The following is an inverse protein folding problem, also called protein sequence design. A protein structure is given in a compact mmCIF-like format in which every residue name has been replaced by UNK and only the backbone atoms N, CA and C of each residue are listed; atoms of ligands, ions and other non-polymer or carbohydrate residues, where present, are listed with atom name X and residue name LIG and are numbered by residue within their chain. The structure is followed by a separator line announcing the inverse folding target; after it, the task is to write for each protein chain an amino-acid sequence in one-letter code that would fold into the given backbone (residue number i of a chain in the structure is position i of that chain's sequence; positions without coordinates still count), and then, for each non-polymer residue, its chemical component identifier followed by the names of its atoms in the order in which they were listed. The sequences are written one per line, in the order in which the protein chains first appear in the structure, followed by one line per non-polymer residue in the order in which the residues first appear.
data_IF_053157335141
#
_entry.id   IF_053157335141
#
_cell.length_a   1.000
_cell.length_b   1.000
_cell.length_c   1.000
_cell.angle_alpha   90.00
_cell.angle_beta   90.00
_cell.angle_gamma   90.00
#
_symmetry.space_group_name_H-M   'P 1'
#
loop_
_entity.id
_entity.type
_entity.pdbx_description
1 polymer ?
#
# COMPACT_ATOMS: atom_id res chain seq x y z
N UNK A 1 -1.07 51.79 0.95
CA UNK A 1 -1.72 50.32 1.04
C UNK A 1 -1.42 50.00 2.86
N UNK A 2 -1.92 49.24 3.62
CA UNK A 2 -2.19 48.61 5.13
C UNK A 2 -0.87 47.46 4.76
N UNK A 3 0.38 47.93 5.16
CA UNK A 3 1.14 46.76 5.74
C UNK A 3 1.04 46.42 7.04
N UNK A 4 0.81 45.15 7.76
CA UNK A 4 0.59 45.06 9.06
C UNK A 4 1.93 45.04 9.85
N UNK A 5 2.20 45.04 11.21
CA UNK A 5 3.28 44.78 11.63
C UNK A 5 3.86 43.74 12.28
N UNK A 6 5.13 43.42 12.98
CA UNK A 6 5.24 41.76 13.55
C UNK A 6 4.11 41.66 14.80
N UNK A 7 3.89 42.60 15.69
CA UNK A 7 3.01 42.73 16.65
C UNK A 7 1.48 42.03 16.38
N UNK A 8 0.92 42.73 14.94
CA UNK A 8 -0.22 42.28 14.73
C UNK A 8 -0.59 40.94 14.02
N UNK A 9 0.65 40.40 13.55
CA UNK A 9 1.25 39.00 12.96
C UNK A 9 1.28 38.01 14.34
N UNK A 10 2.05 38.57 15.36
CA UNK A 10 1.70 37.52 16.94
C UNK A 10 0.59 37.60 17.22
N UNK A 11 -0.15 38.41 16.81
CA UNK A 11 -1.78 38.05 17.41
C UNK A 11 -2.69 37.34 16.64
N UNK A 12 -1.80 37.02 15.36
CA UNK A 12 -2.83 36.65 14.33
C UNK A 12 -1.93 34.73 14.35
N UNK A 13 -0.94 34.56 15.02
CA UNK A 13 -0.13 33.09 14.41
C UNK A 13 -1.24 32.69 16.62
N UNK A 14 -1.50 33.26 17.76
CA UNK A 14 -1.87 33.56 18.86
C UNK A 14 -3.60 32.97 18.48
N UNK A 15 -4.29 33.23 17.64
CA UNK A 15 -5.71 33.14 17.78
C UNK A 15 -6.47 34.27 18.33
N UNK A 16 -5.94 35.42 18.70
CA UNK A 16 -6.55 36.53 19.32
C UNK A 16 -7.40 37.91 18.38
N UNK A 17 -7.32 37.17 17.01
CA UNK A 17 -7.87 38.41 16.53
C UNK A 17 -9.55 38.12 15.73
N UNK A 18 -9.88 38.74 15.63
CA UNK A 18 -11.84 39.05 14.86
C UNK A 18 -11.78 38.15 13.31
N UNK A 19 -12.93 37.27 13.48
CA UNK A 19 -12.48 36.39 12.32
C UNK A 19 -12.61 37.65 11.15
N UNK A 20 -13.18 38.40 11.52
CA UNK A 20 -13.16 39.49 10.07
C UNK A 20 -11.69 40.47 9.55
N UNK A 21 -11.05 40.60 10.91
CA UNK A 21 -9.41 41.14 10.41
C UNK A 21 -8.81 40.32 10.01
N UNK A 22 -8.44 38.90 10.53
CA UNK A 22 -8.19 37.86 10.00
C UNK A 22 -8.46 37.14 8.29
N UNK A 23 -9.88 37.42 7.55
CA UNK A 23 -9.96 37.27 6.22
C UNK A 23 -9.30 38.41 5.61
N UNK A 24 -9.13 39.98 5.96
CA UNK A 24 -8.75 40.68 5.69
C UNK A 24 -7.22 40.44 5.22
N UNK A 25 -6.89 40.09 6.49
CA UNK A 25 -4.81 39.84 6.81
C UNK A 25 -4.54 38.85 5.59
N UNK A 26 -5.46 37.42 5.93
CA UNK A 26 -5.32 36.33 4.43
C UNK A 26 -5.34 36.99 3.04
N UNK A 27 -6.26 37.99 2.64
CA UNK A 27 -6.26 38.51 1.73
C UNK A 27 -5.39 39.35 0.98
N UNK A 28 -4.37 40.33 2.07
CA UNK A 28 -3.39 40.96 1.82
C UNK A 28 -2.57 39.96 1.85
N UNK A 29 -2.24 38.70 2.50
CA UNK A 29 -1.03 38.28 2.14
C UNK A 29 -0.87 37.04 0.60
N UNK A 30 -1.85 37.26 -0.01
CA UNK A 30 -1.86 37.30 -1.45
C UNK A 30 -1.36 38.11 -2.78
N UNK A 31 -1.11 39.22 -1.95
CA UNK A 31 -1.04 40.30 -2.68
C UNK A 31 0.25 41.08 -2.34
N UNK A 32 0.84 41.28 -0.88
CA UNK A 32 2.13 41.76 -0.33
C UNK A 32 3.27 40.63 -0.02
N UNK A 33 4.08 40.93 -0.92
CA UNK A 33 5.15 39.51 -0.54
C UNK A 33 5.67 40.33 0.43
N UNK A 34 6.11 41.91 1.06
CA UNK A 34 6.54 42.42 2.39
C UNK A 34 5.90 41.16 3.67
N UNK A 35 4.43 41.74 3.62
CA UNK A 35 3.43 40.73 4.49
C UNK A 35 4.13 39.43 4.37
N UNK A 36 4.15 38.75 3.38
CA UNK A 36 4.26 37.34 3.52
C UNK A 36 5.77 36.97 3.98
N UNK A 37 6.83 37.24 3.77
CA UNK A 37 8.07 37.15 4.45
C UNK A 37 7.86 37.88 5.65
N UNK A 38 7.43 38.84 6.06
CA UNK A 38 7.28 38.85 7.72
C UNK A 38 6.40 37.92 8.70
N UNK A 39 5.35 37.59 7.99
CA UNK A 39 4.73 36.54 8.78
C UNK A 39 5.67 35.15 8.83
N UNK A 40 6.24 34.94 7.65
CA UNK A 40 7.01 33.52 7.78
C UNK A 40 7.75 33.74 8.87
N UNK A 41 8.51 35.01 9.26
CA UNK A 41 9.71 34.80 10.03
C UNK A 41 8.89 34.43 11.26
N UNK A 42 7.81 35.37 11.77
CA UNK A 42 7.42 35.34 12.35
C UNK A 42 6.79 34.08 13.04
N UNK A 43 6.57 32.88 12.00
CA UNK A 43 6.13 31.28 12.43
C UNK A 43 7.52 31.08 12.65
N UNK A 44 8.03 31.06 12.09
CA UNK A 44 9.86 30.49 12.31
C UNK A 44 10.24 30.92 13.51
N UNK A 45 10.34 32.04 14.35
CA UNK A 45 10.64 32.39 15.55
C UNK A 45 9.87 31.51 16.57
N UNK A 46 8.33 31.26 16.30
CA UNK A 46 7.66 30.88 17.36
C UNK A 46 7.50 29.16 16.93
N UNK A 47 8.30 28.70 15.94
CA UNK A 47 8.60 27.41 16.52
C UNK A 47 9.48 26.97 17.03
N UNK A 48 10.42 27.76 17.39
CA UNK A 48 11.70 28.13 18.34
C UNK A 48 11.05 27.40 19.59
N UNK A 49 9.69 28.16 20.07
CA UNK A 49 9.41 28.13 21.29
C UNK A 49 8.27 27.23 21.50
N UNK A 50 7.76 26.24 19.72
CA UNK A 50 7.14 24.56 20.45
C UNK A 50 8.34 23.57 21.15
N UNK A 51 7.99 23.28 21.86
CA UNK A 51 8.84 22.18 22.75
C UNK A 51 9.36 21.01 21.40
N UNK A 52 10.52 20.84 21.51
CA UNK A 52 10.95 19.95 20.51
C UNK A 52 10.64 18.03 20.94
N UNK A 53 9.75 17.45 20.13
CA UNK A 53 9.68 16.19 20.54
C UNK A 53 10.84 15.61 20.75
N UNK A 54 11.40 14.99 22.12
CA UNK A 54 12.76 14.62 22.39
C UNK A 54 12.21 12.77 22.20
N UNK A 55 11.14 12.40 21.81
CA UNK A 55 10.89 11.37 21.89
C UNK A 55 11.16 10.79 19.90
N UNK A 56 12.16 9.77 19.48
CA UNK A 56 11.60 9.23 18.20
C UNK A 56 10.46 9.07 17.75
N UNK A 57 10.83 9.38 16.79
CA UNK A 57 8.98 10.21 15.68
C UNK A 57 8.40 8.39 16.13
N UNK A 58 9.24 7.09 15.60
CA UNK A 58 9.10 5.85 15.38
C UNK A 58 8.43 5.32 16.85
N UNK A 59 8.85 5.99 17.99
CA UNK A 59 8.27 5.32 19.05
C UNK A 59 6.90 6.02 19.41
N UNK A 60 6.72 7.16 19.29
CA UNK A 60 5.50 8.10 19.45
C UNK A 60 4.56 7.05 18.76
N UNK A 61 4.39 7.25 17.31
CA UNK A 61 3.81 7.00 16.16
C UNK A 61 3.28 5.40 16.74
N UNK A 62 4.36 4.36 16.91
CA UNK A 62 4.49 3.04 17.83
C UNK A 62 2.96 3.10 18.58
N UNK A 63 3.38 4.05 19.79
CA UNK A 63 2.81 4.02 21.14
C UNK A 63 0.88 4.30 20.68
N UNK A 64 1.16 5.62 19.53
CA UNK A 64 -0.27 5.81 18.72
C UNK A 64 -0.76 4.63 18.31
N UNK A 65 -0.30 3.76 17.82
CA UNK A 65 -0.97 2.40 16.66
C UNK A 65 -1.15 1.41 17.66
N UNK A 66 -0.15 1.35 18.73
CA UNK A 66 -0.68 0.32 20.00
C UNK A 66 -2.11 0.76 20.62
N UNK A 67 -2.59 2.06 21.01
CA UNK A 67 -3.21 2.71 21.70
C UNK A 67 -4.83 2.79 20.89
N UNK A 68 -4.44 2.94 19.76
CA UNK A 68 -6.01 2.97 18.75
C UNK A 68 -6.00 1.84 17.68
N UNK A 69 -5.17 0.81 17.21
CA UNK A 69 -5.14 0.01 16.58
C UNK A 69 -5.35 -1.63 17.62
N UNK A 70 -5.08 -1.30 18.88
CA UNK A 70 -5.47 -2.67 19.76
C UNK A 70 -4.94 -3.62 19.21
N UNK A 71 -3.83 -3.93 18.80
CA UNK A 71 -2.66 -5.33 18.45
C UNK A 71 -2.96 -6.09 19.39
N UNK A 72 -3.90 -6.74 19.70
CA UNK A 72 -3.84 -7.66 20.45
C UNK A 72 -3.37 -9.16 19.52
N UNK A 73 -1.62 -8.73 19.16
CA UNK A 73 -0.93 -9.64 18.55
C UNK A 73 -1.79 -10.99 18.48
N UNK A 74 -1.99 -11.01 17.32
CA UNK A 74 -3.04 -12.58 16.74
C UNK A 74 -1.98 -13.67 17.24
N UNK A 75 -2.52 -14.20 17.95
CA UNK A 75 -2.08 -15.58 18.32
C UNK A 75 -2.17 -16.78 17.59
N UNK A 76 -2.48 -16.40 15.95
CA UNK A 76 -2.71 -16.84 15.15
C UNK A 76 -2.04 -16.43 14.15
N UNK A 77 -1.16 -16.96 13.61
CA UNK A 77 -0.29 -17.22 12.78
C UNK A 77 -0.74 -18.22 11.82
N UNK A 78 -2.28 -17.93 11.06
CA UNK A 78 -2.89 -19.06 11.01
C UNK A 78 -2.19 -19.92 9.88
N UNK A 79 -1.09 -19.63 8.90
CA UNK A 79 -0.34 -20.18 7.79
C UNK A 79 0.25 -21.33 8.32
N UNK A 80 1.06 -21.09 9.97
CA UNK A 80 1.76 -22.34 10.29
C UNK A 80 1.03 -23.58 10.62
N UNK A 81 -0.51 -23.24 10.92
CA UNK A 81 -1.49 -24.32 11.32
C UNK A 81 -1.86 -25.30 10.37
N UNK A 82 -1.85 -24.13 9.39
CA UNK A 82 -2.33 -25.03 7.72
C UNK A 82 -1.64 -25.64 7.46
N UNK A 83 -0.53 -25.33 7.67
CA UNK A 83 0.64 -26.66 6.86
C UNK A 83 0.68 -27.47 7.68
N UNK A 84 0.86 -27.34 8.69
CA UNK A 84 0.88 -28.59 9.68
C UNK A 84 -0.08 -29.47 10.24
N UNK A 85 -1.88 -28.66 9.46
CA UNK A 85 -2.92 -30.02 9.59
C UNK A 85 -2.58 -30.61 8.57
N UNK A 86 -1.82 -29.54 6.82
CA UNK A 86 -1.90 -30.92 5.93
C UNK A 86 -0.71 -32.05 6.05
N UNK A 87 0.31 -31.25 6.39
CA UNK A 87 1.34 -32.46 6.72
C UNK A 87 1.20 -33.57 7.51
N UNK A 88 0.30 -32.97 8.56
CA UNK A 88 -0.37 -34.71 9.47
C UNK A 88 -1.06 -35.12 8.95
N UNK A 89 -1.95 -34.61 7.90
CA UNK A 89 -2.87 -35.68 6.94
C UNK A 89 -2.43 -36.28 6.05
N UNK A 90 -1.42 -35.68 5.64
CA UNK A 90 -0.50 -36.67 4.12
C UNK A 90 0.30 -37.92 5.44
N UNK A 91 1.16 -37.29 6.67
CA UNK A 91 1.77 -38.83 6.95
C UNK A 91 0.72 -39.53 7.36
N UNK A 92 -0.60 -39.34 7.92
CA UNK A 92 -1.50 -40.03 8.28
C UNK A 92 -1.69 -41.23 7.35
N UNK A 93 -1.90 -40.83 5.97
CA UNK A 93 -2.81 -41.32 5.04
C UNK A 93 -1.82 -42.38 4.63
N UNK A 94 -0.33 -41.26 4.62
CA UNK A 94 0.88 -42.47 4.24
C UNK A 94 1.20 -43.51 5.06
N UNK A 95 1.24 -43.23 6.59
CA UNK A 95 1.66 -44.34 7.66
C UNK A 95 0.19 -45.29 7.81
N UNK A 96 -0.92 -45.03 7.49
CA UNK A 96 -1.66 -45.67 7.19
C UNK A 96 -1.89 -46.68 5.98
N UNK A 97 -1.68 -46.65 4.77
CA UNK A 97 -1.66 -47.42 3.65
C UNK A 97 -2.90 -46.71 2.94
N UNK A 98 -3.56 -45.97 3.15
CA UNK A 98 -4.69 -45.26 2.18
C UNK A 98 -4.57 -45.45 0.90
N UNK A 99 -3.30 -45.22 0.28
CA UNK A 99 -2.99 -45.21 -1.59
C UNK A 99 -2.68 -46.48 -2.05
N UNK A 100 -2.41 -47.41 -0.83
CA UNK A 100 -2.18 -48.92 -1.20
C UNK A 100 -3.40 -49.56 -1.88
N UNK A 101 -4.20 -49.15 -0.67
CA UNK A 101 -5.68 -49.62 -0.74
C UNK A 101 -6.45 -49.01 -2.38
N UNK A 102 -6.53 -48.22 -2.95
CA UNK A 102 -6.77 -47.03 -3.88
C UNK A 102 -5.95 -47.81 -5.05
N UNK A 103 -4.89 -48.18 -4.80
CA UNK A 103 -4.14 -48.72 -6.15
C UNK A 103 -4.72 -49.78 -6.70
N UNK A 104 -4.89 -51.31 -5.51
CA UNK A 104 -5.56 -52.46 -5.85
C UNK A 104 -6.98 -52.15 -6.86
N UNK A 105 -7.66 -50.96 -6.13
CA UNK A 105 -9.06 -50.91 -6.45
C UNK A 105 -8.97 -50.49 -7.97
N UNK A 106 -8.28 -49.67 -8.31
CA UNK A 106 -8.22 -48.89 -9.62
C UNK A 106 -7.38 -49.94 -10.95
N UNK A 107 -6.96 -51.12 -10.61
CA UNK A 107 -6.41 -52.09 -11.18
C UNK A 107 -5.06 -51.08 -12.31
N UNK A 108 -4.56 -52.12 -12.59
CA UNK A 108 -3.20 -51.73 -13.85
C UNK A 108 -4.07 -50.22 -14.96
N UNK A 109 -5.46 -49.97 -15.00
CA UNK A 109 -5.85 -48.80 -15.72
C UNK A 109 -5.48 -47.34 -14.93
N UNK A 110 -5.58 -47.30 -13.61
CA UNK A 110 -5.23 -46.45 -12.56
C UNK A 110 -3.88 -46.42 -12.16
N UNK A 111 -2.90 -47.09 -12.88
CA UNK A 111 -1.78 -46.88 -12.68
C UNK A 111 -1.39 -45.69 -13.49
N UNK A 112 -0.93 -44.23 -12.79
CA UNK A 112 -0.38 -43.18 -13.38
C UNK A 112 0.36 -43.53 -14.63
N UNK A 113 -0.06 -43.96 -15.63
CA UNK A 113 1.01 -43.76 -16.38
C UNK A 113 1.37 -42.29 -16.58
N UNK A 114 2.39 -41.75 -16.64
CA UNK A 114 3.18 -40.25 -16.60
C UNK A 114 2.51 -40.12 -18.29
N UNK A 115 1.22 -38.91 -17.98
CA UNK A 115 0.87 -38.99 -19.67
C UNK A 115 1.82 -38.40 -20.42
N UNK A 116 2.01 -39.28 -21.78
CA UNK A 116 2.69 -38.64 -22.84
C UNK A 116 2.99 -37.28 -22.53
N UNK A 117 3.73 -36.43 -22.58
CA UNK A 117 3.07 -35.32 -22.15
C UNK A 117 2.14 -34.42 -22.37
N UNK A 118 1.24 -34.58 -21.67
CA UNK A 118 0.30 -34.01 -22.49
C UNK A 118 0.32 -32.33 -23.12
N UNK A 119 0.21 -32.72 -24.40
CA UNK A 119 1.13 -31.38 -24.92
C UNK A 119 -0.26 -30.40 -24.58
N UNK A 120 0.14 -29.33 -23.67
CA UNK A 120 -0.57 -28.12 -23.28
C UNK A 120 -0.89 -27.55 -24.81
N UNK A 121 -1.92 -28.06 -24.95
CA UNK A 121 -3.13 -26.95 -25.68
C UNK A 121 -2.85 -26.08 -25.23
N UNK A 122 -1.51 -25.18 -25.57
CA UNK A 122 -1.69 -23.70 -25.21
C UNK A 122 -2.61 -23.80 -26.67
N UNK A 123 -4.09 -23.45 -26.90
CA UNK A 123 -4.81 -22.86 -27.91
C UNK A 123 -4.06 -21.45 -27.92
N UNK A 124 -2.97 -21.53 -28.81
CA UNK A 124 -2.10 -20.46 -29.13
C UNK A 124 -1.60 -19.63 -28.23
N UNK A 125 -0.79 -19.16 -27.93
CA UNK A 125 0.13 -17.83 -26.79
C UNK A 125 -0.68 -16.93 -26.87
N UNK A 126 -1.00 -16.06 -26.62
CA UNK A 126 -1.88 -15.01 -26.94
C UNK A 126 -0.81 -14.10 -27.58
N UNK A 127 0.34 -14.19 -27.31
CA UNK A 127 1.50 -13.48 -27.97
C UNK A 127 1.50 -13.56 -29.24
N UNK A 128 1.39 -14.92 -30.00
CA UNK A 128 1.52 -15.58 -31.63
C UNK A 128 -0.26 -14.60 -31.99
N UNK A 129 -1.19 -14.63 -31.29
CA UNK A 129 -2.39 -13.59 -32.03
C UNK A 129 -1.84 -12.48 -31.75
N UNK A 130 -1.44 -11.93 -31.02
CA UNK A 130 -0.61 -10.20 -31.45
C UNK A 130 0.26 -10.46 -32.43
N UNK A 131 0.92 -11.10 -32.33
CA UNK A 131 2.17 -11.27 -33.60
C UNK A 131 1.59 -11.17 -34.93
N UNK A 132 0.08 -12.25 -35.19
CA UNK A 132 -0.31 -12.58 -36.59
C UNK A 132 -1.25 -11.10 -36.53
N UNK A 133 -1.89 -10.64 -35.53
CA UNK A 133 -3.07 -9.27 -35.81
C UNK A 133 -1.75 -8.44 -36.41
N UNK A 134 -0.96 -7.76 -35.90
CA UNK A 134 0.08 -7.04 -36.28
C UNK A 134 0.54 -6.88 -37.63
N UNK A 135 1.06 -8.12 -38.25
CA UNK A 135 1.87 -8.83 -39.21
C UNK A 135 0.68 -8.50 -40.54
N UNK A 136 -0.64 -9.04 -40.38
CA UNK A 136 -1.72 -8.69 -41.32
C UNK A 136 -1.65 -7.21 -41.46
N UNK A 137 -1.62 -6.64 -40.30
CA UNK A 137 -2.03 -4.88 -40.67
C UNK A 137 -0.68 -4.53 -41.71
N UNK A 138 0.49 -5.04 -40.99
CA UNK A 138 1.75 -4.14 -41.65
C UNK A 138 1.51 -4.68 -43.85
N UNK A 139 1.00 -5.72 -43.71
CA UNK A 139 0.58 -6.66 -44.90
C UNK A 139 -0.51 -5.79 -45.59
N UNK A 140 -1.33 -5.30 -45.11
CA UNK A 140 -2.70 -4.18 -45.53
C UNK A 140 -1.95 -2.71 -45.46
N UNK A 141 -1.11 -2.54 -45.52
CA UNK A 141 -0.35 -1.43 -45.48
C UNK A 141 0.63 -0.88 -46.79
N UNK A 142 1.31 -2.28 -46.31
CA UNK A 142 2.18 -2.38 -48.13
C UNK A 142 1.49 -2.35 -49.09
N UNK A 143 0.27 -2.91 -49.17
CA UNK A 143 -0.46 -3.73 -50.20
C UNK A 143 -1.53 -2.56 -51.13
N UNK A 144 -1.09 -1.11 -50.21
CA UNK A 144 -2.08 0.15 -51.33
C UNK A 144 -1.48 0.86 -51.14
#
# INVERSE_FOLDING_TARGET
MKHYDEQTWSLYINERLLPNEISEMELHLYRCNDCLTRYMICMEQMALTLPTMEIDERTYVDAVLTRTLGTKRSWYHSTMLHYGIAAAATLILVATGFFHGLSQELGPQGALQPAPPSAIKIDQPISDQLLNKTLTWLDTLQNK
#
